data_IF_213667801526
#
_entry.id   IF_213667801526
#
_cell.length_a   1.000
_cell.length_b   1.000
_cell.length_c   1.000
_cell.angle_alpha   90.00
_cell.angle_beta   90.00
_cell.angle_gamma   90.00
#
_symmetry.space_group_name_H-M   'P 1'
#
loop_
_entity.id
_entity.type
_entity.pdbx_description
1 polymer ?
#
# COMPACT_ATOMS: atom_id res chain seq x y z
N UNK A 1 7.65 21.36 12.77
CA UNK A 1 8.18 20.41 11.83
C UNK A 1 6.62 19.46 12.42
N UNK A 2 6.25 18.89 11.30
CA UNK A 2 5.25 17.93 11.12
C UNK A 2 6.07 16.53 11.50
N UNK A 3 5.33 15.56 12.27
CA UNK A 3 5.98 14.44 12.51
C UNK A 3 6.19 13.54 11.76
N UNK A 4 6.87 12.79 11.43
CA UNK A 4 7.32 11.84 10.37
C UNK A 4 7.71 10.45 10.90
N UNK A 5 6.35 9.59 10.76
CA UNK A 5 6.64 8.63 11.52
C UNK A 5 7.25 7.43 11.11
N UNK A 6 7.04 7.51 9.17
CA UNK A 6 7.43 6.31 8.68
C UNK A 6 8.96 6.83 8.00
N UNK A 7 9.57 7.60 9.29
CA UNK A 7 11.26 7.90 8.36
C UNK A 7 11.85 7.05 8.63
N UNK A 8 12.12 6.24 7.23
CA UNK A 8 13.23 5.28 6.53
C UNK A 8 12.28 4.12 6.42
N UNK A 9 11.02 4.60 6.54
CA UNK A 9 10.62 2.68 6.31
C UNK A 9 10.36 2.74 4.33
N UNK A 10 10.88 1.75 3.94
CA UNK A 10 10.41 1.91 2.75
C UNK A 10 9.27 0.81 2.43
N UNK A 11 8.42 1.28 1.42
CA UNK A 11 7.38 0.80 1.36
C UNK A 11 7.18 0.06 -0.57
N UNK A 12 7.20 -0.83 0.02
CA UNK A 12 6.81 -1.20 -1.84
C UNK A 12 5.38 -1.09 -2.16
N UNK A 13 5.21 -0.93 -3.43
CA UNK A 13 3.47 -0.62 -4.07
C UNK A 13 3.87 -1.31 -5.39
N UNK A 14 2.63 -2.22 -5.46
CA UNK A 14 2.52 -2.94 -6.23
C UNK A 14 0.78 -3.02 -7.10
N UNK A 15 0.59 -2.11 -8.22
CA UNK A 15 -0.22 -1.55 -8.98
C UNK A 15 -0.56 -2.78 -10.15
N UNK A 16 -2.09 -3.42 -9.02
CA UNK A 16 -2.70 -3.99 -10.60
C UNK A 16 -3.18 -3.22 -11.78
N UNK A 17 -3.59 -2.02 -11.68
CA UNK A 17 -3.84 -1.23 -12.70
C UNK A 17 -2.53 0.28 -12.22
N UNK A 18 -1.95 0.26 -13.63
CA UNK A 18 -0.84 1.50 -13.53
C UNK A 18 -1.97 2.63 -13.72
N UNK A 19 -3.06 2.23 -14.50
CA UNK A 19 -3.87 3.91 -14.64
C UNK A 19 -4.90 3.95 -13.18
N UNK A 20 -5.09 3.55 -12.19
CA UNK A 20 -6.13 3.69 -11.19
C UNK A 20 -5.43 4.78 -10.71
N UNK A 21 -6.38 5.89 -10.17
CA UNK A 21 -6.11 7.11 -9.47
C UNK A 21 -5.63 6.84 -7.81
N UNK A 22 -5.85 5.74 -7.38
CA UNK A 22 -5.78 5.22 -6.35
C UNK A 22 -4.49 5.05 -5.46
N UNK A 23 -3.18 4.72 -6.50
CA UNK A 23 -1.54 4.35 -5.94
C UNK A 23 -1.13 5.97 -5.66
N UNK A 24 -1.76 6.86 -6.86
CA UNK A 24 -1.59 8.45 -5.87
C UNK A 24 -1.43 9.00 -5.16
N UNK A 25 -2.73 8.75 -4.08
CA UNK A 25 -3.13 9.22 -2.58
C UNK A 25 -2.58 8.47 -1.65
N UNK A 26 -1.85 7.34 -1.65
CA UNK A 26 -1.54 6.51 -1.35
C UNK A 26 -0.01 6.72 -0.60
N UNK A 27 0.43 6.69 -2.11
CA UNK A 27 2.09 7.09 -2.51
C UNK A 27 2.45 8.84 -2.05
N UNK A 28 1.40 9.86 -2.03
CA UNK A 28 1.53 11.20 -1.16
C UNK A 28 1.47 11.12 0.02
N UNK A 29 0.40 10.35 0.55
CA UNK A 29 0.28 10.01 1.92
C UNK A 29 1.62 9.36 3.00
N UNK A 30 1.94 8.45 2.43
CA UNK A 30 3.48 7.92 2.55
C UNK A 30 4.95 8.70 2.59
N UNK A 31 4.35 9.42 1.14
CA UNK A 31 6.12 10.21 0.80
C UNK A 31 5.75 11.63 2.69
N UNK A 32 4.25 12.24 2.76
CA UNK A 32 4.61 13.16 3.83
C UNK A 32 4.54 13.02 5.30
N UNK A 33 4.52 11.32 5.46
CA UNK A 33 4.47 11.03 6.50
C UNK A 33 6.50 10.65 6.59
N UNK A 34 7.28 10.62 5.74
CA UNK A 34 8.52 10.13 5.86
C UNK A 34 9.07 8.86 5.24
N UNK A 35 8.15 8.01 4.46
CA UNK A 35 8.36 7.18 3.39
C UNK A 35 8.95 6.69 2.43
N UNK A 36 9.96 5.96 2.21
CA UNK A 36 10.19 5.80 1.14
C UNK A 36 9.48 4.54 0.06
N UNK A 37 8.77 5.29 -0.99
CA UNK A 37 7.67 4.63 -2.10
C UNK A 37 8.43 3.93 -2.95
N UNK A 38 8.64 2.61 -3.37
CA UNK A 38 8.88 2.32 -4.27
C UNK A 38 7.87 1.47 -5.32
N UNK A 39 6.83 1.99 -6.64
CA UNK A 39 6.20 1.31 -7.48
C UNK A 39 6.91 0.15 -8.05
N UNK A 40 5.98 -1.12 -8.02
CA UNK A 40 6.55 -2.24 -8.54
C UNK A 40 5.74 -2.56 -9.65
N UNK A 41 5.92 -2.81 -10.71
CA UNK A 41 5.30 -3.61 -11.33
C UNK A 41 4.97 -5.17 -11.32
N UNK A 42 3.10 -5.10 -11.19
CA UNK A 42 2.49 -5.87 -11.05
C UNK A 42 2.06 -7.23 -11.63
N UNK A 43 3.03 -7.07 -12.86
CA UNK A 43 2.58 -8.55 -14.18
C UNK A 43 4.48 -9.21 -13.30
N UNK A 44 5.62 -8.36 -13.72
CA UNK A 44 6.41 -9.13 -13.09
C UNK A 44 5.85 -9.80 -11.94
N UNK A 45 5.66 -8.85 -10.82
CA UNK A 45 5.29 -9.88 -9.31
C UNK A 45 4.13 -11.20 -9.49
N UNK A 46 2.99 -10.72 -10.61
CA UNK A 46 2.42 -12.15 -10.40
C UNK A 46 2.88 -13.32 -11.30
N UNK A 47 3.61 -12.66 -12.66
CA UNK A 47 3.44 -13.50 -13.46
C UNK A 47 3.96 -15.34 -13.54
N UNK A 48 4.92 -14.99 -12.16
CA UNK A 48 5.53 -16.70 -11.80
C UNK A 48 4.32 -16.55 -10.77
N UNK A 49 3.49 -17.63 -11.12
CA UNK A 49 2.95 -18.59 -10.25
C UNK A 49 2.97 -19.62 -9.00
N UNK A 50 4.49 -19.91 -9.77
CA UNK A 50 5.06 -20.79 -8.68
C UNK A 50 6.20 -19.75 -7.46
N UNK A 51 6.28 -18.30 -8.06
CA UNK A 51 7.30 -17.67 -7.73
C UNK A 51 6.74 -16.59 -6.18
N UNK A 52 5.52 -16.71 -6.67
CA UNK A 52 4.78 -15.61 -5.43
C UNK A 52 5.74 -15.59 -3.98
N UNK A 53 5.27 -16.85 -4.04
CA UNK A 53 6.01 -16.95 -2.28
C UNK A 53 7.35 -16.59 -2.40
N UNK A 54 8.53 -17.18 -3.05
CA UNK A 54 9.40 -16.47 -3.09
C UNK A 54 9.83 -15.07 -3.46
N UNK A 55 9.00 -14.47 -4.25
CA UNK A 55 9.39 -12.99 -4.48
C UNK A 55 8.50 -12.24 -3.23
N UNK A 56 7.70 -12.62 -2.41
CA UNK A 56 6.90 -12.17 -1.49
C UNK A 56 7.87 -12.33 0.23
N UNK A 57 9.00 -13.36 0.26
CA UNK A 57 10.15 -13.17 1.03
C UNK A 57 10.89 -12.19 0.26
N UNK A 58 11.42 -12.07 -0.75
CA UNK A 58 12.14 -11.15 -1.06
C UNK A 58 12.08 -9.62 -1.31
N UNK A 59 11.02 -9.33 -1.39
CA UNK A 59 10.19 -8.32 -1.09
C UNK A 59 9.95 -7.67 -0.03
N UNK A 60 9.63 -8.90 1.12
CA UNK A 60 9.62 -8.76 2.72
C UNK A 60 11.22 -7.96 3.60
N UNK A 61 12.31 -8.96 2.76
CA UNK A 61 13.35 -8.02 2.84
C UNK A 61 14.28 -6.87 2.02
N UNK A 62 13.34 -6.46 0.92
CA UNK A 62 13.79 -5.19 0.54
C UNK A 62 12.73 -4.12 1.42
N UNK A 63 11.90 -4.26 1.81
CA UNK A 63 10.51 -3.25 1.89
C UNK A 63 10.67 -3.51 3.28
N UNK A 64 9.82 -2.41 4.46
CA UNK A 64 9.65 -2.62 5.47
C UNK A 64 7.46 -2.88 5.44
N UNK A 65 7.47 -3.00 4.19
CA UNK A 65 5.88 -3.27 4.28
C UNK A 65 5.71 -2.95 2.75
N UNK A 66 4.18 -3.70 2.26
CA UNK A 66 4.09 -3.80 0.70
C UNK A 66 2.46 -3.60 0.63
N UNK A 67 2.30 -2.13 0.36
CA UNK A 67 1.18 -1.98 -0.65
C UNK A 67 0.75 -2.66 -1.81
N UNK A 68 -0.90 -2.89 -1.56
CA UNK A 68 -1.06 -3.39 -2.99
C UNK A 68 -2.48 -2.88 -3.55
N UNK A 69 -2.42 -2.13 -4.88
CA UNK A 69 -3.58 -1.90 -5.00
C UNK A 69 -4.38 -2.55 -6.56
N UNK A 70 -6.22 -2.54 -6.02
CA UNK A 70 -6.64 -3.84 -7.08
C UNK A 70 -5.96 -5.25 -7.78
N UNK A 71 -4.95 -5.88 -6.80
CA UNK A 71 -4.58 -7.41 -6.94
C UNK A 71 -5.75 -8.02 -6.30
N UNK A 72 -6.08 -9.52 -7.48
CA UNK A 72 -6.88 -9.87 -6.69
C UNK A 72 -7.00 -10.69 -5.48
N UNK A 73 -8.22 -11.09 -4.52
CA UNK A 73 -8.07 -11.16 -3.60
C UNK A 73 -7.32 -12.53 -2.99
N UNK A 74 -7.36 -13.66 -3.88
CA UNK A 74 -6.37 -14.76 -4.11
C UNK A 74 -4.98 -14.54 -3.79
N UNK A 75 -4.25 -13.62 -4.90
CA UNK A 75 -3.31 -13.01 -4.88
C UNK A 75 -2.84 -12.52 -3.59
N UNK A 76 -3.81 -11.50 -3.34
CA UNK A 76 -3.50 -10.84 -2.04
C UNK A 76 -3.42 -11.86 -0.69
N UNK A 77 -3.94 -12.63 -0.74
CA UNK A 77 -4.29 -13.22 0.60
C UNK A 77 -2.62 -14.49 0.42
N UNK A 78 -2.65 -14.78 -0.62
CA UNK A 78 -1.27 -15.94 -0.89
C UNK A 78 0.26 -14.73 -0.75
N UNK A 79 0.34 -13.61 -1.17
CA UNK A 79 1.06 -12.42 -0.26
C UNK A 79 1.16 -12.35 0.76
N UNK A 80 0.34 -11.96 1.27
CA UNK A 80 0.03 -11.78 2.99
C UNK A 80 0.44 -12.88 3.76
N UNK A 81 0.07 -14.38 2.85
CA UNK A 81 0.90 -15.61 3.94
C UNK A 81 2.07 -15.82 3.92
N UNK A 82 2.69 -15.17 2.84
CA UNK A 82 4.08 -15.58 2.29
C UNK A 82 5.08 -14.75 2.60
N UNK A 83 4.72 -13.05 2.82
CA UNK A 83 5.11 -11.71 3.23
C UNK A 83 6.01 -11.80 4.42
N UNK A 84 7.29 -11.77 4.90
CA UNK A 84 7.87 -11.56 6.17
C UNK A 84 7.36 -9.62 6.84
N UNK A 85 6.75 -9.33 6.05
CA UNK A 85 6.65 -7.69 6.30
C UNK A 85 4.50 -7.49 5.94
N UNK A 86 4.40 -6.13 6.58
CA UNK A 86 2.56 -6.02 6.72
C UNK A 86 2.43 -6.00 4.88
N UNK A 87 1.46 -6.88 4.51
CA UNK A 87 0.75 -6.18 3.06
C UNK A 87 -0.62 -5.91 3.01
N UNK A 88 -0.73 -4.61 2.84
CA UNK A 88 -1.42 -3.75 3.07
C UNK A 88 -2.95 -3.89 1.71
N UNK A 89 -3.92 -3.93 1.69
CA UNK A 89 -4.53 -3.62 0.59
C UNK A 89 -5.21 -2.20 0.30
N UNK A 90 -5.00 -1.18 -0.71
CA UNK A 90 -5.17 0.31 -0.63
C UNK A 90 -6.50 0.29 -0.72
N UNK A 91 -7.46 -0.73 -1.25
CA UNK A 91 -8.85 -0.38 -1.20
C UNK A 91 -9.63 -0.78 -0.36
N UNK A 92 -8.93 -1.49 0.53
CA UNK A 92 -9.35 -2.18 2.20
C UNK A 92 -8.84 -0.34 2.83
N UNK A 93 -7.41 0.02 3.16
CA UNK A 93 -7.22 1.10 3.33
C UNK A 93 -8.20 2.55 3.30
N UNK A 94 -8.40 2.68 2.20
CA UNK A 94 -9.14 3.63 1.64
C UNK A 94 -10.75 3.52 1.99
N UNK A 95 -11.27 2.01 1.60
CA UNK A 95 -12.92 1.98 2.53
C UNK A 95 -12.90 2.40 3.76
N UNK A 96 -11.89 1.52 4.96
CA UNK A 96 -12.11 1.74 6.05
C UNK A 96 -12.49 3.33 6.60
N UNK A 97 -12.15 4.11 5.71
CA UNK A 97 -12.29 5.78 6.48
C UNK A 97 -12.66 6.37 5.19
N UNK A 98 -13.60 5.83 3.74
CA UNK A 98 -14.31 6.65 3.27
C UNK A 98 -15.67 7.04 3.65
N UNK A 99 -15.49 7.91 4.21
CA UNK A 99 -17.33 8.75 4.99
C UNK A 99 -17.94 8.28 3.82
N UNK A 100 -19.27 7.67 4.48
CA UNK A 100 -20.59 7.33 3.52
C UNK A 100 -20.49 8.36 2.45
N UNK A 101 -20.96 8.36 1.57
CA UNK A 101 -21.27 9.11 0.65
C UNK A 101 -22.21 10.19 1.45
N UNK A 102 -21.41 11.43 0.86
CA UNK A 102 -21.98 12.86 1.32
C UNK A 102 -20.90 13.74 1.06
N UNK A 103 -20.90 14.61 -0.09
CA UNK A 103 -20.62 16.32 -0.12
C UNK A 103 -18.81 16.03 0.24
N UNK A 104 -18.59 15.89 -0.71
CA UNK A 104 -17.12 16.83 -0.84
C UNK A 104 -16.12 16.84 -0.30
N UNK A 105 -15.35 15.93 0.13
CA UNK A 105 -14.39 15.64 1.18
C UNK A 105 -13.37 15.97 0.30
N UNK A 106 -12.76 17.31 1.36
CA UNK A 106 -11.77 18.00 0.59
C UNK A 106 -10.27 17.25 0.55
N UNK A 107 -9.71 17.06 -0.85
CA UNK A 107 -8.44 16.28 -1.28
C UNK A 107 -7.24 16.38 0.58
N UNK A 108 -7.81 17.19 1.50
CA UNK A 108 -6.35 17.08 2.49
C UNK A 108 -6.98 16.58 3.25
N UNK A 109 -8.10 16.25 3.49
CA UNK A 109 -9.24 15.49 4.72
C UNK A 109 -8.78 13.88 3.94
N UNK A 110 -9.20 13.63 2.77
CA UNK A 110 -8.95 12.23 2.05
C UNK A 110 -7.38 11.92 2.52
N UNK A 111 -6.99 12.52 2.20
CA UNK A 111 -4.92 12.61 2.88
C UNK A 111 -4.50 12.30 3.79
N UNK A 112 -5.67 12.60 4.85
CA UNK A 112 -5.28 12.56 6.60
C UNK A 112 -5.65 11.45 6.68
N UNK A 113 -7.22 10.87 6.34
CA UNK A 113 -7.65 9.30 6.28
C UNK A 113 -6.74 8.42 5.80
N UNK A 114 -6.28 8.57 4.97
CA UNK A 114 -5.31 7.61 4.25
C UNK A 114 -4.13 7.65 5.02
N UNK A 115 -3.37 8.79 5.42
CA UNK A 115 -2.33 8.50 6.47
C UNK A 115 -2.62 8.16 8.02
N UNK A 116 -3.93 8.35 8.41
CA UNK A 116 -3.85 7.58 10.11
C UNK A 116 -4.33 6.00 9.73
N UNK A 117 -4.89 5.54 8.08
CA UNK A 117 -4.84 4.00 7.60
C UNK A 117 -3.51 3.85 7.47
N UNK A 118 -2.53 4.29 6.96
CA UNK A 118 -1.18 3.59 6.98
C UNK A 118 -0.96 3.84 8.55
N UNK A 119 -0.85 5.12 9.11
CA UNK A 119 -0.09 4.47 10.82
C UNK A 119 -0.79 3.38 11.37
N UNK A 120 -2.10 3.19 11.12
CA UNK A 120 -2.62 1.96 11.77
C UNK A 120 -2.62 0.94 11.48
N UNK A 121 -2.13 0.44 9.84
CA UNK A 121 -1.36 -0.28 9.28
C UNK A 121 -0.28 -1.16 9.75
N UNK A 122 1.01 -0.21 9.96
CA UNK A 122 1.90 -0.10 10.29
C UNK A 122 2.64 -0.29 11.80
N UNK A 123 1.79 -0.38 12.57
CA UNK A 123 1.80 -0.31 14.18
C UNK A 123 2.47 -1.47 14.39
#
# INVERSE_FOLDING_TARGET
>A
MTPQPLLGLRLGMVCGDEAAPGPTLLKQAAVELGAQVTVLDAVRVLEDGAALEEMAGLLGHLYGAIACDGLPPAVMRRLAAAAVVPVLDVQTVQAMHAPAVGRGIEAAERRRLVQAALLAALR
#
